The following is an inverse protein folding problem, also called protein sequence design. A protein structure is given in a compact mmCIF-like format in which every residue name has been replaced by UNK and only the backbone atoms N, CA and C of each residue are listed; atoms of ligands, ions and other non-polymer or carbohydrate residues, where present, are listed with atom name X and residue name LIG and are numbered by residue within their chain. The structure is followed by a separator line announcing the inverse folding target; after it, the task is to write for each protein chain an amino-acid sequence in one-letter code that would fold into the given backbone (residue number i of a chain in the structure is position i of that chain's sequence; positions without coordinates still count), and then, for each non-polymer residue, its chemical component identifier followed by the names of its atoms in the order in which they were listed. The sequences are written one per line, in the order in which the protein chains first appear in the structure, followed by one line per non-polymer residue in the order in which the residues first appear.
data_IF_313482729370
#
_entry.id   IF_313482729370
#
_cell.length_a   1.000
_cell.length_b   1.000
_cell.length_c   1.000
_cell.angle_alpha   90.00
_cell.angle_beta   90.00
_cell.angle_gamma   90.00
#
_symmetry.space_group_name_H-M   'P 1'
#
loop_
_entity.id
_entity.type
_entity.pdbx_description
1 polymer ?
#
# COMPACT_ATOMS: atom_id res chain seq x y z
N UNK A 1 4.41 17.64 -1.22
CA UNK A 1 4.15 16.71 -1.96
C UNK A 1 3.57 15.32 -1.14
N UNK A 2 2.79 14.66 -1.65
CA UNK A 2 2.04 13.41 -0.98
C UNK A 2 3.03 11.69 -1.17
N UNK A 3 3.24 11.26 -0.23
CA UNK A 3 3.41 9.40 -0.53
C UNK A 3 2.69 8.68 -0.12
N UNK A 4 2.94 7.81 -1.11
CA UNK A 4 1.54 6.75 -0.87
C UNK A 4 1.83 5.74 -0.21
N UNK A 5 1.27 5.27 1.00
CA UNK A 5 1.71 4.45 1.97
C UNK A 5 1.00 3.41 1.59
N UNK A 6 1.76 2.27 1.83
CA UNK A 6 0.80 0.46 1.60
C UNK A 6 0.15 -0.04 2.45
N UNK A 7 -0.78 0.87 2.65
CA UNK A 7 -2.02 0.28 4.01
C UNK A 7 -3.46 0.56 3.52
N UNK A 8 -4.03 -0.60 3.13
CA UNK A 8 -5.20 -0.54 2.84
C UNK A 8 -6.52 -1.01 3.19
N UNK A 9 -7.96 -0.34 3.23
CA UNK A 9 -8.57 -1.12 4.26
C UNK A 9 -9.59 -1.45 2.60
N UNK A 10 -10.10 -2.36 3.06
CA UNK A 10 -11.29 -3.05 1.68
C UNK A 10 -12.82 -4.23 1.99
N UNK A 11 -13.34 -3.62 1.47
CA UNK A 11 -14.54 -4.72 1.87
C UNK A 11 -14.19 -6.55 1.13
N UNK A 12 -14.97 -7.17 2.09
CA UNK A 12 -14.41 -8.03 1.37
C UNK A 12 -14.97 -8.76 0.30
N UNK A 13 -16.44 -8.12 0.02
CA UNK A 13 -16.77 -8.33 -1.52
C UNK A 13 -16.13 -7.49 -2.51
N UNK A 14 -15.43 -6.38 -2.54
CA UNK A 14 -14.36 -6.10 -3.46
C UNK A 14 -13.42 -6.94 -3.75
N UNK A 15 -12.84 -7.22 -2.77
CA UNK A 15 -11.22 -8.24 -2.94
C UNK A 15 -11.77 -9.52 -3.87
N UNK A 16 -13.12 -9.66 -3.51
CA UNK A 16 -13.87 -10.85 -4.70
C UNK A 16 -13.91 -10.80 -5.97
N UNK A 17 -14.40 -9.62 -6.13
CA UNK A 17 -14.50 -8.76 -7.47
C UNK A 17 -13.19 -8.05 -7.91
N UNK A 18 -12.59 -7.47 -7.09
CA UNK A 18 -11.40 -7.18 -7.36
C UNK A 18 -9.69 -8.19 -8.45
N UNK A 19 -10.02 -9.43 -7.69
CA UNK A 19 -9.44 -10.59 -8.24
C UNK A 19 -9.60 -11.23 -9.56
N UNK A 20 -11.25 -10.67 -10.06
CA UNK A 20 -11.73 -10.81 -11.28
C UNK A 20 -11.10 -9.86 -12.54
N UNK A 21 -11.10 -9.13 -12.16
CA UNK A 21 -11.13 -7.86 -13.14
C UNK A 21 -9.32 -8.07 -13.90
N UNK A 22 -9.97 -7.91 -15.46
CA UNK A 22 -8.76 -8.12 -16.45
C UNK A 22 -7.01 -7.07 -15.54
N UNK A 23 -6.05 -7.17 -15.79
CA UNK A 23 -4.62 -6.34 -15.96
C UNK A 23 -5.39 -5.22 -16.65
N UNK A 24 -4.85 -3.88 -16.15
CA UNK A 24 -4.54 -2.62 -16.63
C UNK A 24 -4.03 -2.41 -17.16
N UNK A 25 -3.55 -1.68 -18.64
CA UNK A 25 -2.31 -1.25 -19.57
C UNK A 25 -0.75 -0.63 -18.13
N UNK A 26 -2.33 0.30 -17.53
CA UNK A 26 -1.70 1.23 -16.58
C UNK A 26 -0.72 1.13 -15.58
N UNK A 27 -1.18 -0.37 -14.87
CA UNK A 27 -0.70 -0.92 -13.65
C UNK A 27 0.26 -1.68 -14.41
N UNK A 28 0.52 -2.26 -15.16
CA UNK A 28 1.59 -2.99 -15.88
C UNK A 28 2.79 -1.57 -15.96
N UNK A 29 2.89 -0.87 -16.60
CA UNK A 29 3.27 0.35 -16.96
C UNK A 29 3.98 1.50 -16.02
N UNK A 30 3.35 1.20 -15.02
CA UNK A 30 4.42 2.05 -13.56
C UNK A 30 4.24 1.09 -12.38
N UNK A 31 3.72 -0.42 -12.58
CA UNK A 31 4.14 -1.66 -11.77
C UNK A 31 3.55 -1.08 -10.49
N UNK A 32 2.37 -0.60 -10.36
CA UNK A 32 1.36 -0.30 -9.23
C UNK A 32 -0.01 -0.35 -9.52
N UNK A 33 -0.23 -1.96 -8.40
CA UNK A 33 -1.53 -2.84 -8.65
C UNK A 33 -2.82 -1.56 -8.49
N UNK A 34 -2.78 -0.72 -7.38
CA UNK A 34 -4.15 -0.19 -7.07
C UNK A 34 -4.41 0.47 -8.60
N UNK A 35 -3.92 1.27 -9.58
CA UNK A 35 -4.13 1.36 -10.63
C UNK A 35 -5.33 0.16 -11.33
N UNK A 36 -5.01 -1.13 -11.33
CA UNK A 36 -6.15 -1.73 -11.70
C UNK A 36 -7.93 -1.11 -11.33
N UNK A 37 -7.98 -1.35 -10.09
CA UNK A 37 -9.25 -0.31 -9.30
C UNK A 37 -9.58 0.65 -10.20
N UNK A 38 -8.59 1.70 -10.45
CA UNK A 38 -9.35 2.98 -10.53
C UNK A 38 -9.58 2.56 -12.06
N UNK A 39 -8.82 2.09 -12.84
CA UNK A 39 -8.84 1.63 -14.29
C UNK A 39 -10.33 1.12 -14.49
N UNK A 40 -10.83 0.26 -13.79
CA UNK A 40 -11.94 -0.32 -14.19
C UNK A 40 -13.30 0.67 -13.07
N UNK A 41 -13.11 1.43 -12.95
CA UNK A 41 -14.02 2.66 -12.49
C UNK A 41 -14.28 2.80 -10.99
N UNK A 42 -13.66 1.91 -10.15
CA UNK A 42 -13.20 2.13 -8.59
C UNK A 42 -12.70 3.21 -8.01
N UNK A 43 -13.04 3.49 -6.70
CA UNK A 43 -12.92 4.74 -6.23
C UNK A 43 -11.78 4.30 -4.97
N UNK A 44 -10.45 4.88 -4.85
CA UNK A 44 -10.05 4.60 -3.89
C UNK A 44 -10.07 5.93 -2.77
N UNK A 45 -10.72 5.86 -1.50
CA UNK A 45 -10.22 6.55 -0.71
C UNK A 45 -8.89 7.02 -0.08
N UNK A 46 -8.50 8.27 -0.18
CA UNK A 46 -7.11 8.17 0.63
C UNK A 46 -6.89 9.23 1.86
N UNK A 47 -6.56 9.42 2.70
CA UNK A 47 -6.46 10.46 4.17
C UNK A 47 -5.23 10.24 4.34
N UNK A 48 -4.84 11.46 4.68
CA UNK A 48 -3.55 11.99 5.14
C UNK A 48 -3.49 11.73 6.71
N UNK A 49 -1.94 10.60 6.95
CA UNK A 49 -1.78 10.53 8.45
C UNK A 49 -1.05 11.90 9.44
N UNK A 50 -1.23 12.01 10.37
CA UNK A 50 -0.92 12.81 11.51
C UNK A 50 1.11 12.61 11.20
N UNK A 51 1.39 11.98 11.05
CA UNK A 51 2.73 11.52 11.72
C UNK A 51 3.50 10.15 10.35
N UNK A 52 4.08 9.67 9.84
CA UNK A 52 4.66 9.25 8.69
C UNK A 52 5.16 8.07 9.33
N UNK A 53 4.46 6.45 9.25
CA UNK A 53 4.71 5.44 10.06
C UNK A 53 6.61 5.34 9.44
N UNK A 54 7.25 4.15 10.75
CA UNK A 54 8.47 3.81 10.70
C UNK A 54 8.68 2.88 8.66
N UNK A 55 9.63 3.22 8.59
CA UNK A 55 10.05 2.18 7.34
C UNK A 55 9.94 0.52 7.82
N UNK A 56 9.37 0.40 6.82
CA UNK A 56 9.83 -1.53 6.62
C UNK A 56 11.03 -1.86 7.05
N UNK A 57 11.03 -3.77 7.42
CA UNK A 57 12.02 -4.03 7.62
C UNK A 57 12.48 -4.68 6.63
N UNK A 58 13.57 -4.33 5.60
CA UNK A 58 13.65 -4.91 4.74
C UNK A 58 14.88 -5.31 4.36
N UNK A 59 16.17 -4.67 4.98
CA UNK A 59 17.42 -5.14 5.28
C UNK A 59 17.88 -5.19 6.85
N UNK A 60 19.31 -6.01 6.92
CA UNK A 60 19.54 -6.05 8.11
C UNK A 60 19.86 -5.09 9.06
N UNK A 61 20.03 -4.11 8.50
CA UNK A 61 20.04 -2.66 9.19
C UNK A 61 18.72 -2.44 9.60
N UNK A 62 17.74 -2.45 8.75
CA UNK A 62 16.73 -2.09 9.46
C UNK A 62 16.06 -2.68 10.35
N UNK A 63 16.21 -3.90 10.52
CA UNK A 63 16.47 -5.07 11.74
C UNK A 63 16.75 -4.61 12.83
N UNK A 64 18.13 -3.94 12.62
CA UNK A 64 18.82 -3.73 13.87
C UNK A 64 18.27 -2.34 14.16
N UNK A 65 18.06 -1.69 13.84
CA UNK A 65 17.30 -0.26 14.01
C UNK A 65 15.59 -0.30 14.48
N UNK A 66 14.94 -1.31 13.96
CA UNK A 66 13.50 -1.92 14.40
C UNK A 66 13.82 -2.29 15.94
N UNK A 67 14.87 -3.35 16.50
CA UNK A 67 15.14 -4.19 17.36
C UNK A 67 15.33 -2.93 18.64
N UNK A 68 16.39 -1.42 18.39
CA UNK A 68 17.00 -0.83 19.16
C UNK A 68 15.51 0.17 19.56
N UNK A 69 14.60 0.22 18.50
CA UNK A 69 13.24 1.05 18.86
C UNK A 69 12.60 0.06 19.51
N UNK A 70 12.11 -0.86 19.83
CA UNK A 70 11.67 -1.94 20.55
C UNK A 70 12.00 -2.32 21.88
N UNK A 71 13.19 -1.84 22.06
CA UNK A 71 13.84 -2.32 23.21
C UNK A 71 13.61 -1.11 24.00
N UNK A 72 13.60 0.35 23.27
CA UNK A 72 13.31 1.60 23.94
C UNK A 72 12.06 1.73 24.43
N UNK A 73 11.18 0.80 24.05
CA UNK A 73 9.89 1.05 24.64
C UNK A 73 9.54 0.66 25.87
#
# INVERSE_FOLDING_TARGET
MLRHIGIYAYRASFLKAYGQLAPAPIELAESLEQLRALYHGYQIGVTVTQDAPPSGVDTEQDLLTARQIFESL
#
